data_IF_367505532744
#
_entry.id   IF_367505532744
#
_cell.length_a   1.000
_cell.length_b   1.000
_cell.length_c   1.000
_cell.angle_alpha   90.00
_cell.angle_beta   90.00
_cell.angle_gamma   90.00
#
_symmetry.space_group_name_H-M   'P 1'
#
loop_
_entity.id
_entity.type
_entity.pdbx_description
1 polymer ?
#
# COMPACT_ATOMS: atom_id res chain seq x y z
N UNK A 1 -16.63 63.01 29.79
CA UNK A 1 -16.36 61.30 29.94
C UNK A 1 -16.68 60.82 28.69
N UNK A 2 -14.98 60.60 27.92
CA UNK A 2 -15.19 60.12 26.51
C UNK A 2 -14.71 58.62 26.46
N UNK A 3 -16.54 57.89 25.39
CA UNK A 3 -16.51 56.21 25.63
C UNK A 3 -15.53 56.16 24.69
N UNK A 4 -14.88 55.19 25.13
CA UNK A 4 -14.03 54.38 24.27
C UNK A 4 -14.90 53.15 23.34
N UNK A 5 -15.06 53.53 21.89
CA UNK A 5 -15.32 52.68 21.21
C UNK A 5 -14.41 51.50 20.82
N UNK A 6 -14.83 50.58 21.71
CA UNK A 6 -13.72 49.47 21.23
C UNK A 6 -13.92 48.82 19.79
N UNK A 7 -13.26 49.21 19.00
CA UNK A 7 -13.13 48.76 17.86
C UNK A 7 -13.10 47.23 17.65
N UNK A 8 -14.31 46.47 17.64
CA UNK A 8 -14.40 44.68 16.83
C UNK A 8 -12.91 44.48 16.14
N UNK A 9 -11.65 44.31 16.51
CA UNK A 9 -10.80 43.52 16.00
C UNK A 9 -11.03 42.39 15.53
N UNK A 10 -11.26 42.36 14.04
CA UNK A 10 -12.08 41.70 13.40
C UNK A 10 -10.94 40.01 13.26
N UNK A 11 -10.81 38.93 13.86
CA UNK A 11 -10.11 38.02 13.72
C UNK A 11 -10.42 37.04 12.32
N UNK A 12 -9.57 36.13 11.98
CA UNK A 12 -9.38 35.42 10.76
C UNK A 12 -9.21 33.94 11.91
N UNK A 13 -10.36 32.40 11.09
CA UNK A 13 -10.01 31.72 11.95
C UNK A 13 -9.66 30.76 10.67
N UNK A 14 -8.49 30.04 10.63
CA UNK A 14 -8.44 28.86 10.16
C UNK A 14 -9.28 27.59 10.21
N UNK A 15 -10.16 27.10 9.12
CA UNK A 15 -10.83 25.83 9.14
C UNK A 15 -10.40 24.35 9.53
N UNK A 16 -9.33 24.45 9.32
CA UNK A 16 -8.33 22.91 9.68
C UNK A 16 -7.80 22.88 11.43
N UNK A 17 -7.61 23.99 11.58
CA UNK A 17 -6.34 23.95 13.46
C UNK A 17 -7.49 24.86 14.15
N UNK A 18 -8.41 25.68 13.76
CA UNK A 18 -9.11 26.83 14.18
C UNK A 18 -8.08 27.63 15.22
N UNK A 19 -7.32 27.88 15.08
CA UNK A 19 -6.22 29.29 14.91
C UNK A 19 -6.73 30.47 14.63
N UNK A 20 -6.97 31.16 15.43
CA UNK A 20 -7.26 32.87 15.20
C UNK A 20 -5.76 33.44 15.13
N UNK A 21 -6.22 34.49 13.61
CA UNK A 21 -5.42 35.25 13.21
C UNK A 21 -5.44 36.96 13.29
N UNK A 22 -4.73 37.69 13.18
CA UNK A 22 -5.31 38.88 13.56
C UNK A 22 -4.90 39.75 11.72
N UNK A 23 -4.32 39.25 11.00
CA UNK A 23 -4.62 39.74 9.59
C UNK A 23 -4.85 38.55 8.68
N UNK A 24 -5.80 38.56 7.65
CA UNK A 24 -6.19 37.71 6.41
C UNK A 24 -5.07 37.06 5.79
N UNK A 25 -3.82 38.01 5.16
CA UNK A 25 -2.62 37.76 4.79
C UNK A 25 -2.02 36.61 5.48
N UNK A 26 -2.04 36.73 6.68
CA UNK A 26 -1.48 35.61 7.61
C UNK A 26 -2.12 34.23 7.69
N UNK A 27 -3.20 33.93 7.59
CA UNK A 27 -3.96 33.00 7.60
C UNK A 27 -3.74 32.47 5.98
N UNK A 28 -3.78 33.66 4.76
CA UNK A 28 -3.62 32.81 3.93
C UNK A 28 -2.19 32.09 3.61
N UNK A 29 -0.98 32.95 3.89
CA UNK A 29 0.11 31.68 4.04
C UNK A 29 0.35 30.47 5.15
N UNK A 30 -1.01 30.77 6.05
CA UNK A 30 -0.72 29.65 7.07
C UNK A 30 -1.17 28.64 6.56
N UNK A 31 -0.07 27.48 6.70
CA UNK A 31 -0.12 25.99 6.69
C UNK A 31 0.18 24.84 7.81
N UNK A 32 -1.14 24.70 8.86
CA UNK A 32 -0.97 23.52 9.38
C UNK A 32 -0.80 22.40 8.95
N UNK A 33 -0.44 20.97 10.07
CA UNK A 33 -0.93 20.13 9.77
C UNK A 33 -2.22 19.69 9.13
N UNK A 34 -2.89 19.75 9.88
CA UNK A 34 -4.19 19.49 9.41
C UNK A 34 -4.53 20.03 8.26
N UNK A 35 -3.92 21.28 7.38
CA UNK A 35 -4.35 21.77 5.41
C UNK A 35 -3.59 20.56 5.42
N UNK A 36 -2.69 20.57 5.42
CA UNK A 36 -1.56 19.26 4.69
C UNK A 36 -2.19 18.49 4.38
N UNK A 37 -3.05 17.45 5.52
CA UNK A 37 -3.50 16.36 5.37
C UNK A 37 -4.65 16.27 4.40
N UNK A 38 -5.34 17.74 4.21
CA UNK A 38 -6.36 17.56 3.71
C UNK A 38 -5.75 18.11 1.90
N UNK A 39 -5.17 19.10 1.66
CA UNK A 39 -4.21 19.04 0.73
C UNK A 39 -3.72 17.51 -0.28
N UNK A 40 -3.52 16.51 0.88
CA UNK A 40 -2.94 15.53 0.33
C UNK A 40 -4.01 14.08 -0.09
N UNK A 41 -4.93 14.51 0.61
CA UNK A 41 -6.33 13.24 0.56
C UNK A 41 -6.22 12.94 -0.74
N UNK A 42 -5.68 13.20 -1.74
CA UNK A 42 -6.10 12.54 -3.49
C UNK A 42 -4.55 11.95 -3.37
N UNK A 43 -3.63 11.66 -2.33
CA UNK A 43 -2.00 11.08 -3.23
C UNK A 43 -2.66 9.41 -2.79
N UNK A 44 -1.72 8.51 -3.20
CA UNK A 44 -2.09 7.00 -3.13
C UNK A 44 -2.08 6.40 -1.94
N UNK A 45 -1.32 6.94 -0.89
CA UNK A 45 -0.66 6.23 0.18
C UNK A 45 -2.03 7.20 1.04
N UNK A 46 -2.59 7.94 0.88
CA UNK A 46 -3.39 8.38 1.84
C UNK A 46 -5.09 7.89 1.28
N UNK A 47 -5.26 7.65 0.24
CA UNK A 47 -6.65 7.10 -0.48
C UNK A 47 -6.21 5.76 0.70
N UNK A 48 -5.14 5.16 0.27
CA UNK A 48 -4.94 4.06 0.60
C UNK A 48 -5.19 3.76 2.21
N UNK A 49 -4.36 4.20 2.97
CA UNK A 49 -4.68 4.72 4.53
C UNK A 49 -5.82 4.85 4.92
N UNK A 50 -6.70 5.80 4.28
CA UNK A 50 -7.98 6.49 4.39
C UNK A 50 -9.34 4.99 4.44
N UNK A 51 -9.10 4.10 3.36
CA UNK A 51 -10.10 2.90 2.92
C UNK A 51 -9.47 2.00 4.14
N UNK A 52 -8.11 1.43 4.55
CA UNK A 52 -7.92 0.64 5.76
C UNK A 52 -8.30 1.61 6.64
N UNK A 53 -8.28 2.77 6.85
CA UNK A 53 -9.23 3.36 8.12
C UNK A 53 -11.03 2.71 8.52
N UNK A 54 -11.35 3.13 7.25
CA UNK A 54 -12.55 2.45 7.08
C UNK A 54 -12.89 0.93 7.35
N UNK A 55 -12.02 0.10 7.07
CA UNK A 55 -12.01 -1.38 6.89
C UNK A 55 -11.52 -1.76 8.48
N UNK A 56 -11.08 -0.99 9.16
CA UNK A 56 -10.15 -1.32 10.37
C UNK A 56 -11.74 -1.24 11.13
N UNK A 57 -12.58 -0.22 11.23
CA UNK A 57 -13.89 0.04 12.24
C UNK A 57 -15.00 -0.47 11.98
N UNK A 58 -14.56 -0.92 10.27
CA UNK A 58 -15.62 -2.20 10.08
C UNK A 58 -15.51 -3.32 10.38
N UNK A 59 -14.50 -3.75 10.31
CA UNK A 59 -14.39 -5.73 11.01
C UNK A 59 -13.89 -4.49 12.78
N UNK A 60 -13.57 -3.98 13.15
CA UNK A 60 -13.34 -3.76 15.11
C UNK A 60 -14.60 -3.47 15.41
N UNK A 61 -15.32 -3.25 15.01
CA UNK A 61 -16.56 -2.17 15.81
C UNK A 61 -17.55 -2.23 14.96
N UNK A 62 -18.43 -3.01 13.82
CA UNK A 62 -18.96 -3.19 13.10
C UNK A 62 -19.72 -1.98 12.07
N UNK A 63 -19.00 -0.57 12.12
CA UNK A 63 -19.68 0.18 11.56
C UNK A 63 -18.28 1.01 11.07
N UNK A 64 -18.38 1.11 9.37
CA UNK A 64 -17.45 1.98 9.22
C UNK A 64 -17.85 3.21 8.05
N UNK A 65 -19.25 2.86 8.07
CA UNK A 65 -20.17 3.53 6.86
C UNK A 65 -20.31 5.27 7.26
N UNK A 66 -20.00 5.32 8.72
CA UNK A 66 -20.02 6.66 8.76
C UNK A 66 -19.01 7.31 9.07
N UNK A 67 -18.12 7.07 8.88
CA UNK A 67 -16.64 8.03 9.40
C UNK A 67 -16.25 8.60 7.47
N UNK A 68 -16.17 9.94 7.86
CA UNK A 68 -15.43 10.92 6.57
C UNK A 68 -14.31 10.53 6.50
N UNK A 69 -13.51 11.23 5.27
CA UNK A 69 -12.09 11.79 5.34
C UNK A 69 -11.92 12.48 6.75
N UNK A 70 -13.23 13.44 6.82
CA UNK A 70 -12.69 14.70 8.00
C UNK A 70 -12.29 14.01 9.58
N UNK A 71 -12.96 12.69 9.78
CA UNK A 71 -12.71 11.80 11.16
C UNK A 71 -11.17 11.44 10.58
N UNK A 72 -10.86 10.71 9.32
CA UNK A 72 -9.82 10.33 9.43
C UNK A 72 -8.66 10.85 9.52
N UNK A 73 -8.66 12.46 8.87
CA UNK A 73 -7.60 13.45 8.95
C UNK A 73 -7.49 14.17 10.21
N UNK A 74 -8.53 14.37 10.87
CA UNK A 74 -8.52 14.35 12.52
C UNK A 74 -7.91 13.11 13.52
N UNK A 75 -7.79 12.26 12.78
CA UNK A 75 -7.82 11.15 13.85
C UNK A 75 -6.03 11.37 14.04
N UNK A 76 -5.91 10.42 15.42
CA UNK A 76 -4.74 9.86 16.27
C UNK A 76 -3.82 9.21 15.07
N UNK A 77 -5.10 8.08 14.54
CA UNK A 77 -4.22 7.01 13.63
C UNK A 77 -3.86 7.83 12.47
N UNK A 78 -4.34 8.87 12.04
CA UNK A 78 -4.28 9.40 10.22
C UNK A 78 -2.39 8.96 9.93
N UNK A 79 -1.40 9.37 10.72
CA UNK A 79 -0.10 9.24 10.48
C UNK A 79 0.11 7.62 10.21
N UNK A 80 -0.64 6.49 11.29
CA UNK A 80 -0.06 5.04 10.81
C UNK A 80 -0.74 4.88 9.70
N UNK A 81 -1.40 5.03 9.66
CA UNK A 81 -2.51 4.35 8.29
C UNK A 81 -1.84 4.94 6.81
N UNK A 82 -1.76 6.32 7.10
CA UNK A 82 -0.69 7.18 5.77
C UNK A 82 0.56 6.34 5.69
N UNK A 83 1.13 6.23 7.01
CA UNK A 83 2.41 5.42 6.62
C UNK A 83 2.03 3.75 6.14
N UNK A 84 1.23 3.51 6.13
CA UNK A 84 0.80 1.90 5.89
C UNK A 84 0.60 2.07 4.50
N UNK A 85 -0.13 2.79 4.03
CA UNK A 85 -0.97 3.40 2.85
C UNK A 85 0.51 3.97 1.72
N UNK A 86 1.34 3.88 2.05
CA UNK A 86 2.47 4.55 1.44
C UNK A 86 3.33 3.29 1.18
N UNK A 87 3.56 2.31 2.31
CA UNK A 87 4.05 1.20 2.40
C UNK A 87 3.84 0.25 1.36
N UNK A 88 2.29 0.16 1.11
CA UNK A 88 1.58 -0.32 0.04
C UNK A 88 1.99 -0.05 -1.33
N UNK A 89 2.05 1.56 -1.34
CA UNK A 89 1.95 1.93 -2.58
C UNK A 89 3.71 1.53 -2.77
N UNK A 90 4.68 1.68 -2.46
CA UNK A 90 6.13 1.46 -2.82
C UNK A 90 6.62 -0.04 -2.66
N UNK A 91 6.04 -0.70 -1.74
CA UNK A 91 6.76 -2.04 -1.94
C UNK A 91 5.54 -2.94 -2.92
N UNK A 92 4.17 -2.12 -3.61
CA UNK A 92 3.10 -2.41 -4.48
C UNK A 92 2.82 -4.26 -3.62
N UNK A 93 1.91 -3.75 -2.36
CA UNK A 93 1.70 -4.90 -1.71
C UNK A 93 0.45 -5.59 -2.87
N UNK A 94 1.01 -6.83 -2.96
CA UNK A 94 -0.67 -7.56 -3.48
C UNK A 94 -1.86 -7.37 -2.81
N UNK A 95 -3.29 -7.50 -3.21
CA UNK A 95 -4.50 -7.42 -2.84
C UNK A 95 -4.49 -6.96 -1.02
N UNK A 96 -3.95 -5.48 -0.95
CA UNK A 96 -4.19 -4.78 0.23
C UNK A 96 -5.14 -4.76 1.37
N UNK A 97 -6.55 -5.17 0.56
CA UNK A 97 -7.53 -5.76 1.84
C UNK A 97 -7.52 -6.74 2.42
N UNK A 98 -6.61 -7.94 1.46
CA UNK A 98 -6.54 -9.26 2.22
C UNK A 98 -5.43 -9.15 3.37
N UNK A 99 -4.45 -8.16 2.78
CA UNK A 99 -3.39 -7.70 3.97
C UNK A 99 -3.86 -7.37 5.00
N UNK A 100 -4.85 -6.39 4.59
CA UNK A 100 -5.35 -5.98 5.84
C UNK A 100 -5.73 -6.99 6.81
N UNK A 101 -6.67 -7.51 6.14
CA UNK A 101 -7.67 -8.77 6.89
C UNK A 101 -6.89 -9.51 7.76
N UNK A 102 -5.54 -9.94 7.17
CA UNK A 102 -4.73 -10.98 7.89
C UNK A 102 -3.97 -9.81 8.76
N UNK A 103 -3.40 -8.61 8.89
CA UNK A 103 -2.78 -7.64 9.92
C UNK A 103 -3.66 -7.62 11.17
N UNK A 104 -5.24 -7.28 10.56
CA UNK A 104 -6.04 -7.60 11.70
C UNK A 104 -6.48 -8.85 12.49
N UNK A 105 -6.69 -9.60 12.02
CA UNK A 105 -7.09 -10.97 12.52
C UNK A 105 -5.40 -11.70 13.04
N UNK A 106 -4.84 -11.08 12.79
CA UNK A 106 -3.23 -11.62 13.86
C UNK A 106 -3.02 -10.47 15.04
N UNK A 107 -4.29 -9.56 15.24
CA UNK A 107 -3.49 -8.75 16.18
C UNK A 107 -2.04 -7.62 15.86
N UNK A 108 -2.24 -7.74 14.75
CA UNK A 108 -0.48 -6.85 14.15
C UNK A 108 -1.11 -5.83 15.04
N UNK A 109 -0.17 -4.76 15.56
CA UNK A 109 -0.21 -3.46 16.00
C UNK A 109 0.12 -2.64 14.68
N UNK A 110 -1.03 -1.50 14.15
CA UNK A 110 -0.76 -0.76 13.22
C UNK A 110 0.43 0.19 13.07
N UNK A 111 0.96 0.81 14.18
CA UNK A 111 1.95 1.11 14.02
C UNK A 111 3.25 0.33 13.27
N UNK A 112 3.22 -0.86 13.49
CA UNK A 112 4.26 -1.98 12.66
C UNK A 112 3.99 -2.11 10.99
N UNK A 113 2.86 -1.82 10.77
CA UNK A 113 2.03 -2.58 9.20
C UNK A 113 2.89 -1.97 8.07
N UNK A 114 3.78 -1.23 8.13
CA UNK A 114 4.76 -1.10 7.27
C UNK A 114 6.18 -1.23 7.31
N UNK A 115 5.74 -2.64 8.13
CA UNK A 115 7.28 -3.18 7.98
C UNK A 115 7.23 -4.78 6.95
N UNK A 116 8.29 -4.73 6.36
CA UNK A 116 8.34 -6.10 5.07
C UNK A 116 8.47 -7.61 6.16
N UNK A 117 9.25 -7.65 6.78
CA UNK A 117 8.70 -8.88 7.86
C UNK A 117 6.94 -9.21 8.12
N UNK A 118 6.27 -8.72 8.25
CA UNK A 118 4.85 -8.81 8.25
C UNK A 118 4.30 -9.05 6.88
N UNK A 119 4.91 -8.65 6.01
CA UNK A 119 4.43 -9.07 4.46
C UNK A 119 4.57 -10.07 3.98
N UNK A 120 5.85 -10.27 3.88
CA UNK A 120 6.43 -11.83 3.96
C UNK A 120 5.97 -12.85 4.72
N UNK A 121 5.26 -12.78 6.05
CA UNK A 121 4.36 -13.52 6.49
C UNK A 121 3.14 -13.75 6.52
N UNK A 122 2.93 -12.56 5.20
CA UNK A 122 1.47 -12.61 4.94
C UNK A 122 1.30 -13.42 3.45
N UNK A 123 2.68 -13.14 2.53
CA UNK A 123 2.70 -13.81 1.16
C UNK A 123 3.29 -14.97 1.51
N UNK A 124 3.59 -15.71 2.59
CA UNK A 124 3.77 -17.20 2.91
C UNK A 124 2.49 -17.87 2.61
N UNK A 125 1.66 -16.93 3.19
CA UNK A 125 0.25 -17.79 3.52
C UNK A 125 -0.68 -18.02 2.31
N UNK A 126 -0.90 -16.40 1.83
CA UNK A 126 -1.91 -15.91 0.73
C UNK A 126 -1.27 -16.66 -0.43
N UNK A 127 -0.32 -16.39 -1.13
CA UNK A 127 0.36 -17.18 -2.73
C UNK A 127 0.04 -18.40 -3.04
N UNK A 128 -0.37 -19.09 -1.73
CA UNK A 128 -0.68 -20.83 -2.20
C UNK A 128 -2.40 -20.71 -2.38
N UNK A 129 -3.42 -19.74 -1.87
CA UNK A 129 -4.92 -19.87 -1.90
C UNK A 129 -5.45 -18.72 -2.80
N UNK A 130 -4.14 -17.46 -2.93
CA UNK A 130 -4.41 -16.76 -4.22
C UNK A 130 -5.56 -16.82 -5.05
N UNK A 131 -6.13 -16.25 -6.03
CA UNK A 131 -6.65 -16.34 -7.31
C UNK A 131 -5.70 -16.34 -8.52
N UNK A 132 -5.86 -17.16 -9.03
CA UNK A 132 -5.43 -17.72 -10.18
C UNK A 132 -5.31 -16.43 -11.47
N UNK A 133 -6.09 -16.21 -11.26
CA UNK A 133 -6.33 -14.51 -12.51
C UNK A 133 -5.72 -13.61 -11.88
N UNK A 134 -5.78 -13.69 -10.50
CA UNK A 134 -5.04 -12.11 -9.91
C UNK A 134 -3.62 -12.35 -9.92
N UNK A 135 -2.83 -13.64 -9.66
CA UNK A 135 -1.57 -14.19 -10.18
C UNK A 135 -1.38 -13.95 -11.54
N UNK A 136 -1.61 -14.04 -12.59
CA UNK A 136 -1.86 -14.27 -14.28
C UNK A 136 -1.58 -12.82 -14.65
N UNK A 137 -2.74 -11.82 -13.84
CA UNK A 137 -2.77 -10.27 -14.09
C UNK A 137 -1.34 -9.77 -13.88
N UNK A 138 -1.15 -10.20 -12.70
CA UNK A 138 -0.25 -9.35 -11.82
C UNK A 138 1.51 -9.77 -12.63
N UNK A 139 1.56 -11.09 -13.17
CA UNK A 139 2.90 -11.18 -14.05
C UNK A 139 2.59 -10.97 -15.73
N UNK A 140 1.32 -10.92 -16.09
CA UNK A 140 1.54 -10.30 -17.41
C UNK A 140 1.57 -8.69 -17.27
N UNK A 141 1.38 -8.22 -16.08
CA UNK A 141 1.40 -6.89 -16.25
C UNK A 141 2.70 -6.12 -16.25
N UNK A 142 4.02 -7.08 -15.38
CA UNK A 142 5.39 -7.20 -15.02
C UNK A 142 5.81 -7.48 -16.56
N UNK A 143 5.42 -8.73 -17.84
CA UNK A 143 6.22 -9.20 -19.11
C UNK A 143 5.76 -7.89 -19.99
N UNK A 144 5.09 -7.04 -19.57
CA UNK A 144 4.53 -6.10 -20.25
C UNK A 144 5.74 -4.71 -20.41
N UNK A 145 5.15 -4.16 -18.65
CA UNK A 145 6.31 -3.52 -18.40
C UNK A 145 7.69 -3.55 -19.19
N UNK A 146 8.30 -5.02 -18.33
CA UNK A 146 9.74 -5.28 -19.25
C UNK A 146 9.26 -5.39 -20.46
N UNK A 147 8.27 -5.81 -21.13
CA UNK A 147 8.55 -5.89 -22.99
C UNK A 147 8.78 -4.23 -23.22
N UNK A 148 8.08 -3.35 -22.48
CA UNK A 148 8.22 -1.97 -22.94
C UNK A 148 9.78 -1.38 -22.64
N UNK A 149 10.71 -1.56 -21.35
CA UNK A 149 11.65 -1.58 -21.46
C UNK A 149 12.95 -1.94 -22.06
N UNK A 150 12.39 -3.46 -22.89
CA UNK A 150 13.94 -4.16 -23.72
C UNK A 150 13.37 -4.08 -24.77
N UNK A 151 12.10 -3.83 -25.62
CA UNK A 151 11.81 -3.95 -27.15
C UNK A 151 11.69 -5.43 -27.30
N UNK A 152 11.57 -6.07 -26.36
CA UNK A 152 11.27 -7.82 -26.65
C UNK A 152 9.71 -7.81 -26.78
N UNK A 153 9.64 -9.52 -27.26
CA UNK A 153 7.55 -9.60 -26.84
C UNK A 153 7.80 -9.88 -24.90
N UNK A 154 6.57 -9.76 -24.71
CA UNK A 154 6.13 -10.18 -23.31
C UNK A 154 6.17 -11.41 -22.92
N UNK A 155 5.77 -12.55 -23.97
CA UNK A 155 5.82 -13.82 -23.44
C UNK A 155 7.51 -14.25 -23.37
N UNK A 156 8.49 -13.69 -23.46
CA UNK A 156 9.93 -13.85 -23.34
C UNK A 156 9.94 -13.17 -21.64
N UNK A 157 9.47 -12.78 -21.51
CA UNK A 157 9.87 -11.83 -20.41
C UNK A 157 10.81 -13.51 -19.05
N UNK A 158 10.10 -14.54 -18.63
CA UNK A 158 10.44 -15.53 -17.80
C UNK A 158 11.69 -15.99 -18.40
N UNK A 159 12.09 -16.06 -19.74
CA UNK A 159 13.29 -16.75 -20.47
C UNK A 159 14.39 -16.18 -20.57
N UNK A 160 14.17 -14.23 -20.38
CA UNK A 160 15.29 -13.63 -20.99
C UNK A 160 15.41 -12.63 -20.13
N UNK A 161 14.47 -12.58 -18.99
CA UNK A 161 14.15 -11.02 -17.70
C UNK A 161 15.71 -12.27 -17.11
N UNK A 162 16.16 -10.63 -16.61
CA UNK A 162 17.38 -10.78 -15.33
C UNK A 162 16.97 -11.98 -14.16
N UNK A 163 17.80 -12.82 -14.06
CA UNK A 163 16.80 -14.33 -12.92
C UNK A 163 16.75 -13.49 -11.87
N UNK A 164 17.91 -12.48 -10.97
CA UNK A 164 17.74 -11.91 -9.98
C UNK A 164 16.19 -11.10 -9.54
N UNK A 165 16.02 -10.24 -10.91
CA UNK A 165 14.94 -9.30 -10.86
C UNK A 165 14.05 -10.63 -10.73
N UNK A 166 14.03 -11.57 -11.64
CA UNK A 166 12.49 -12.41 -11.78
C UNK A 166 12.15 -12.98 -9.87
N UNK A 167 13.74 -13.31 -9.31
CA UNK A 167 13.50 -13.99 -7.90
C UNK A 167 12.96 -12.93 -6.96
N UNK A 168 13.04 -11.72 -7.34
CA UNK A 168 12.98 -10.68 -6.36
C UNK A 168 11.22 -10.58 -6.50
N UNK A 169 10.64 -10.45 -7.98
CA UNK A 169 9.26 -10.04 -8.57
C UNK A 169 8.53 -11.69 -7.58
N UNK A 170 9.46 -12.49 -7.37
CA UNK A 170 8.82 -13.88 -6.65
C UNK A 170 8.46 -14.06 -5.45
N UNK A 171 9.43 -12.98 -4.15
CA UNK A 171 9.45 -13.15 -3.13
C UNK A 171 8.95 -12.07 -2.97
N UNK A 172 8.10 -10.65 -3.72
CA UNK A 172 6.86 -9.66 -3.37
C UNK A 172 5.92 -10.82 -3.82
N UNK A 173 5.95 -11.87 -4.60
CA UNK A 173 4.71 -11.78 -4.71
C UNK A 173 3.83 -11.41 -6.22
N UNK A 174 5.03 -10.53 -7.35
CA UNK A 174 4.31 -10.18 -7.51
C UNK A 174 3.96 -11.38 -9.13
N UNK A 175 5.21 -12.19 -8.69
CA UNK A 175 4.90 -13.52 -10.14
C UNK A 175 4.93 -14.69 -8.69
N UNK A 176 3.59 -15.67 -9.24
CA UNK A 176 3.53 -16.53 -8.36
C UNK A 176 3.94 -17.97 -9.10
N UNK A 177 3.92 -19.15 -8.14
CA UNK A 177 3.92 -20.60 -8.62
C UNK A 177 3.00 -20.56 -9.37
N UNK A 178 1.75 -20.04 -9.64
CA UNK A 178 0.89 -20.27 -10.60
C UNK A 178 1.03 -19.99 -11.92
N UNK A 179 2.19 -19.07 -12.35
CA UNK A 179 2.53 -18.89 -13.40
C UNK A 179 3.62 -19.71 -13.61
N UNK A 180 4.75 -19.78 -12.57
CA UNK A 180 6.26 -20.15 -12.83
C UNK A 180 5.63 -21.91 -13.42
N UNK A 181 4.85 -22.48 -12.87
CA UNK A 181 4.44 -24.08 -12.88
C UNK A 181 3.81 -24.33 -13.98
N UNK A 182 2.78 -23.35 -14.80
CA UNK A 182 2.11 -23.34 -15.80
C UNK A 182 2.52 -22.78 -17.03
N UNK A 183 4.07 -22.55 -17.10
CA UNK A 183 4.12 -21.97 -18.74
C UNK A 183 5.22 -22.79 -19.13
N UNK A 184 5.87 -22.92 -19.95
CA UNK A 184 7.29 -23.55 -20.14
C UNK A 184 8.26 -22.64 -19.92
N UNK A 185 8.21 -21.71 -20.42
CA UNK A 185 9.51 -20.59 -19.98
C UNK A 185 9.45 -20.27 -18.62
N UNK A 186 8.39 -20.66 -17.36
CA UNK A 186 8.57 -20.90 -16.14
C UNK A 186 9.68 -22.02 -15.85
N UNK A 187 9.45 -22.97 -15.98
CA UNK A 187 10.19 -24.07 -16.00
C UNK A 187 11.55 -24.20 -16.40
N UNK A 188 11.78 -23.61 -17.76
CA UNK A 188 13.56 -22.81 -18.39
C UNK A 188 13.89 -22.27 -17.31
N UNK A 189 12.92 -20.82 -16.73
CA UNK A 189 13.39 -20.17 -15.68
C UNK A 189 13.70 -21.21 -14.60
N UNK A 190 13.49 -21.93 -14.14
CA UNK A 190 13.62 -22.64 -12.28
C UNK A 190 14.75 -23.68 -12.97
N UNK A 191 15.43 -24.29 -14.10
CA UNK A 191 16.19 -24.90 -14.39
C UNK A 191 17.47 -23.91 -14.58
N UNK A 192 17.41 -22.53 -14.88
CA UNK A 192 18.66 -21.54 -15.10
C UNK A 192 19.10 -21.04 -13.82
N UNK A 193 17.89 -21.44 -12.51
CA UNK A 193 18.59 -21.12 -11.39
C UNK A 193 19.54 -21.85 -10.87
N UNK A 194 20.37 -20.84 -9.98
CA UNK A 194 21.46 -21.77 -8.74
C UNK A 194 20.88 -21.93 -7.54
N UNK A 195 21.72 -22.90 -6.93
CA UNK A 195 21.36 -23.24 -5.56
C UNK A 195 20.41 -21.96 -4.81
N UNK A 196 20.92 -20.92 -4.32
CA UNK A 196 20.91 -18.96 -3.93
C UNK A 196 19.90 -18.76 -4.37
N UNK A 197 19.70 -19.05 -5.49
CA UNK A 197 18.65 -18.25 -6.34
C UNK A 197 17.02 -19.21 -5.86
N UNK A 198 17.11 -20.76 -6.11
CA UNK A 198 16.74 -21.62 -5.75
C UNK A 198 16.11 -21.31 -4.12
N UNK A 199 16.73 -21.45 -3.24
CA UNK A 199 16.21 -21.21 -2.04
C UNK A 199 15.85 -19.95 -1.17
N UNK A 200 16.29 -18.78 -1.88
CA UNK A 200 15.79 -17.32 -1.64
C UNK A 200 14.04 -17.22 -1.83
N UNK A 201 13.48 -18.33 -2.94
CA UNK A 201 12.12 -18.25 -4.11
C UNK A 201 11.40 -19.34 -3.34
N UNK A 202 12.01 -20.53 -2.69
CA UNK A 202 11.15 -21.88 -2.42
C UNK A 202 9.97 -21.45 -1.44
N UNK A 203 10.10 -20.34 -0.57
CA UNK A 203 9.06 -20.61 0.38
C UNK A 203 7.81 -19.88 -0.40
N UNK A 204 8.09 -18.82 -1.26
CA UNK A 204 6.72 -18.52 -2.18
C UNK A 204 6.24 -19.31 -2.89
N UNK A 205 7.20 -20.77 -3.32
CA UNK A 205 6.88 -20.55 -5.35
C UNK A 205 6.59 -22.83 -4.40
N UNK A 206 6.76 -23.07 -3.24
CA UNK A 206 6.63 -24.48 -2.81
C UNK A 206 5.81 -25.23 -3.42
N UNK A 207 5.78 -26.27 -4.47
CA UNK A 207 4.55 -26.99 -5.15
C UNK A 207 4.18 -27.91 -4.08
N UNK A 208 4.85 -28.54 -2.75
CA UNK A 208 4.03 -28.82 -1.84
C UNK A 208 2.76 -28.44 -1.21
N UNK A 209 2.42 -27.13 -1.38
CA UNK A 209 1.93 -26.65 -0.43
C UNK A 209 0.33 -26.50 -1.60
N UNK A 210 0.47 -26.72 -2.38
CA UNK A 210 -0.65 -26.61 -3.70
C UNK A 210 -1.10 -28.04 -4.14
N UNK A 211 -1.05 -28.87 -3.38
CA UNK A 211 -2.16 -30.51 -3.17
C UNK A 211 -3.85 -30.32 -3.01
#
# INVERSE_FOLDING_TARGET
MAGTINKLKQTYKCKYCEREFARESTLDVHVCEQKKRFQHKNDSGNRIGFQNYLKFYEITQGSAKTKTFDDFATSAYYKAFVKYGNYCVNSKVINISRYTEWLLKNNKKIDNWHHDNLYEQFLREYLFRENSSDALTRALQNSIEWAKQTGNPSEHFLRFGNPNQICHLIQSGQISGWVVFNSDSGHEFLESLNSEQLAIIFDYINPDQWQ
#
